data_IF_901766043071
#
_entry.id   IF_901766043071
#
_cell.length_a   1.000
_cell.length_b   1.000
_cell.length_c   1.000
_cell.angle_alpha   90.00
_cell.angle_beta   90.00
_cell.angle_gamma   90.00
#
_symmetry.space_group_name_H-M   'P 1'
#
loop_
_entity.id
_entity.type
_entity.pdbx_description
1 polymer ?
#
# COMPACT_ATOMS: atom_id res chain seq x y z
N UNK A 1 -0.60 5.53 -8.15
CA UNK A 1 0.57 4.94 -9.08
C UNK A 1 0.04 3.96 -9.51
N UNK A 2 0.83 3.32 -10.50
CA UNK A 2 0.96 2.00 -10.94
C UNK A 2 1.47 1.17 -10.01
N UNK A 3 0.67 0.44 -9.07
CA UNK A 3 1.84 -0.99 -7.72
C UNK A 3 2.16 -1.82 -8.66
N UNK A 4 1.62 -2.79 -9.30
CA UNK A 4 1.38 -3.80 -9.90
C UNK A 4 0.89 -3.70 -11.47
N UNK A 5 2.12 -4.14 -12.35
CA UNK A 5 2.15 -3.90 -14.12
C UNK A 5 1.36 -5.42 -14.26
N UNK A 6 1.65 -6.83 -13.82
CA UNK A 6 1.25 -7.82 -13.96
C UNK A 6 -0.30 -8.00 -14.00
N UNK A 7 -1.00 -7.08 -12.98
CA UNK A 7 -2.63 -7.44 -12.52
C UNK A 7 -3.07 -5.58 -12.59
N UNK A 8 -2.79 -5.02 -13.08
CA UNK A 8 -2.36 -3.55 -13.47
C UNK A 8 -3.49 -3.02 -12.34
N UNK A 9 -2.71 -3.22 -11.05
CA UNK A 9 -3.01 -2.59 -9.26
C UNK A 9 -2.95 -1.52 -9.29
N UNK A 10 -3.64 -0.22 -9.06
CA UNK A 10 -2.99 1.26 -8.75
C UNK A 10 -2.90 1.16 -6.72
N UNK A 11 -2.10 1.97 -6.53
CA UNK A 11 -2.08 2.31 -5.17
C UNK A 11 -3.20 2.81 -4.46
N UNK A 12 -4.32 3.23 -4.86
CA UNK A 12 -5.63 3.66 -4.73
C UNK A 12 -6.33 2.89 -4.38
N UNK A 13 -6.26 1.05 -5.41
CA UNK A 13 -7.04 0.25 -5.07
C UNK A 13 -6.55 -0.86 -3.95
N UNK A 14 -5.14 -0.57 -3.53
CA UNK A 14 -4.60 -1.35 -2.59
C UNK A 14 -4.66 -0.27 -1.54
N UNK A 15 -4.82 1.09 -1.07
CA UNK A 15 -5.24 1.92 0.00
C UNK A 15 -6.62 1.36 0.35
N UNK A 16 -7.93 1.25 -0.66
CA UNK A 16 -9.43 0.80 -0.59
C UNK A 16 -8.97 0.04 0.65
N UNK A 17 -7.94 -1.43 -0.59
CA UNK A 17 -8.59 -2.33 0.67
C UNK A 17 -8.13 -2.52 2.10
N UNK A 18 -6.80 -1.53 2.18
CA UNK A 18 -6.36 -1.11 3.67
C UNK A 18 -7.14 -0.81 4.55
N UNK A 19 -7.83 0.49 3.83
CA UNK A 19 -9.44 1.05 4.73
C UNK A 19 -10.52 0.29 4.89
N UNK A 20 -10.26 -0.94 3.95
CA UNK A 20 -11.16 -2.24 4.19
C UNK A 20 -11.32 -3.06 5.18
N UNK A 21 -10.08 -2.93 5.76
CA UNK A 21 -8.90 -3.79 7.09
C UNK A 21 -8.21 -4.75 6.35
N UNK A 22 -8.12 -4.87 5.05
CA UNK A 22 -7.32 -5.69 4.68
C UNK A 22 -5.71 -5.30 4.83
N UNK A 23 -5.29 -5.68 5.89
CA UNK A 23 -3.99 -5.13 6.10
C UNK A 23 -2.47 -6.53 6.49
N UNK A 24 -3.15 -7.43 5.26
CA UNK A 24 -1.82 -8.10 5.25
C UNK A 24 -1.64 -8.65 3.71
N UNK A 25 -0.44 -9.21 3.06
CA UNK A 25 -0.10 -9.54 1.74
C UNK A 25 -0.56 -10.47 1.68
N UNK A 26 -1.41 -11.15 1.73
CA UNK A 26 -1.90 -12.63 1.61
C UNK A 26 -3.20 -11.76 1.06
N UNK A 27 -3.87 -10.60 1.95
CA UNK A 27 -5.32 -10.51 1.71
C UNK A 27 -5.33 -9.40 0.48
N UNK A 28 -4.68 -9.19 0.62
CA UNK A 28 -3.98 -8.39 -0.67
C UNK A 28 -4.37 -8.50 -1.90
N UNK A 29 -2.93 -9.95 -1.94
CA UNK A 29 -2.93 -10.92 -3.29
C UNK A 29 -4.47 -11.38 -3.60
N UNK A 30 -5.05 -11.75 -2.73
CA UNK A 30 -6.52 -12.92 -2.89
C UNK A 30 -7.39 -12.01 -3.83
N UNK A 31 -7.58 -10.12 -3.14
CA UNK A 31 -8.67 -9.26 -3.84
C UNK A 31 -7.93 -8.96 -4.57
N UNK A 32 -6.96 -8.39 -5.15
CA UNK A 32 -6.42 -7.41 -6.22
C UNK A 32 -5.23 -8.28 -7.21
N UNK A 33 -5.03 -9.74 -6.56
CA UNK A 33 -4.04 -10.43 -7.35
C UNK A 33 -2.88 -9.34 -7.14
N UNK A 34 -2.85 -8.66 -6.96
CA UNK A 34 -0.99 -7.79 -7.08
C UNK A 34 -0.24 -8.82 -5.93
N UNK A 35 0.84 -9.17 -5.89
CA UNK A 35 2.12 -9.76 -5.46
C UNK A 35 1.72 -11.55 -6.06
N UNK A 36 1.14 -11.72 -6.59
CA UNK A 36 0.96 -13.27 -7.14
C UNK A 36 1.88 -13.43 -8.29
N UNK A 37 2.19 -13.27 -9.20
CA UNK A 37 2.83 -13.21 -10.42
C UNK A 37 4.84 -12.86 -9.75
N UNK A 38 4.98 -11.87 -10.54
CA UNK A 38 7.01 -11.71 -10.54
C UNK A 38 7.20 -11.10 -9.06
N UNK A 39 6.34 -10.56 -8.04
CA UNK A 39 6.40 -10.54 -6.57
C UNK A 39 7.24 -8.49 -6.71
N UNK A 40 8.04 -8.28 -7.79
CA UNK A 40 8.03 -6.92 -7.93
C UNK A 40 7.70 -5.74 -7.20
N UNK A 41 6.29 -5.81 -6.60
CA UNK A 41 5.20 -5.32 -6.59
C UNK A 41 5.22 -5.29 -4.78
N UNK A 42 5.90 -6.48 -4.11
CA UNK A 42 5.40 -6.53 -2.76
C UNK A 42 5.66 -6.18 -1.53
N UNK A 43 7.22 -5.65 -1.88
CA UNK A 43 7.90 -4.17 -1.06
C UNK A 43 7.18 -3.63 -1.35
N UNK A 44 6.64 -2.43 -1.93
CA UNK A 44 5.53 -1.50 -2.04
C UNK A 44 4.15 -1.43 -1.57
N UNK A 45 3.57 -2.89 -1.85
CA UNK A 45 2.67 -3.31 -1.14
C UNK A 45 2.79 -3.30 0.44
N UNK A 46 3.39 -4.13 0.87
CA UNK A 46 4.21 -3.71 2.45
C UNK A 46 4.19 -2.17 3.54
N UNK A 47 5.10 -1.82 2.27
CA UNK A 47 5.10 -0.30 2.84
C UNK A 47 3.48 0.35 2.69
N UNK A 48 2.48 0.03 2.26
CA UNK A 48 1.37 0.58 1.88
C UNK A 48 0.61 0.18 3.38
N UNK A 49 0.59 -0.93 3.38
CA UNK A 49 -0.05 -1.75 4.79
C UNK A 49 0.84 -0.93 5.90
N UNK A 50 1.89 -1.03 6.00
CA UNK A 50 2.92 -0.71 7.10
C UNK A 50 2.79 0.52 7.78
N UNK A 51 2.51 1.86 6.78
CA UNK A 51 2.39 3.08 6.97
C UNK A 51 1.34 4.07 6.43
N UNK A 52 0.17 3.03 6.16
CA UNK A 52 -1.20 2.86 5.71
C UNK A 52 -1.66 4.00 4.34
N UNK A 53 -2.93 4.05 4.02
CA UNK A 53 -3.32 4.93 3.12
C UNK A 53 -2.43 6.42 3.12
N UNK A 54 -1.34 6.85 3.10
CA UNK A 54 -0.80 8.04 3.79
C UNK A 54 0.18 8.01 2.80
N UNK A 55 0.66 7.43 1.44
CA UNK A 55 1.71 8.07 1.14
C UNK A 55 1.13 9.03 -0.38
N UNK A 56 1.07 10.68 -0.25
CA UNK A 56 0.69 11.80 -1.21
C UNK A 56 1.44 11.64 -2.34
N UNK A 57 1.64 12.75 -2.86
CA UNK A 57 1.19 12.55 -4.39
C UNK A 57 3.14 12.55 -4.58
N UNK A 58 3.54 11.32 -5.21
CA UNK A 58 5.00 11.10 -5.50
C UNK A 58 5.49 9.76 -5.32
N UNK A 59 4.88 8.50 -4.90
CA UNK A 59 5.56 7.57 -3.98
C UNK A 59 6.71 6.83 -5.06
N UNK A 60 8.15 7.32 -5.09
CA UNK A 60 9.38 6.99 -5.61
C UNK A 60 9.56 5.97 -4.21
N UNK A 61 10.33 4.85 -4.75
CA UNK A 61 10.65 3.79 -3.27
C UNK A 61 12.03 4.40 -3.20
N UNK A 62 12.36 4.75 -2.46
CA UNK A 62 13.97 4.97 -2.52
C UNK A 62 14.52 5.29 -0.78
N UNK A 63 15.70 5.05 -0.43
CA UNK A 63 15.46 4.81 0.81
C UNK A 63 16.07 6.22 1.46
N UNK A 64 15.07 7.31 1.56
CA UNK A 64 15.56 8.64 2.05
C UNK A 64 14.29 9.42 3.05
N UNK A 65 14.42 9.41 4.36
CA UNK A 65 14.35 10.03 5.41
C UNK A 65 13.38 10.45 5.80
N UNK A 66 12.37 10.14 7.00
CA UNK A 66 11.10 10.82 7.51
C UNK A 66 11.63 11.92 7.97
N UNK A 67 10.78 12.83 7.50
CA UNK A 67 10.16 14.13 8.13
C UNK A 67 9.33 14.98 7.64
N UNK A 68 8.18 14.87 8.48
CA UNK A 68 6.74 16.19 8.15
C UNK A 68 5.95 15.37 7.67
N UNK A 69 5.24 14.42 8.85
CA UNK A 69 3.72 13.93 8.73
C UNK A 69 2.94 15.03 8.88
N UNK A 70 1.44 15.56 8.17
CA UNK A 70 0.47 15.74 8.31
C UNK A 70 -0.22 15.91 9.36
N UNK A 71 -0.65 16.63 10.02
CA UNK A 71 -1.42 16.15 11.33
C UNK A 71 -3.11 16.16 10.93
N UNK A 72 -3.27 15.59 9.67
CA UNK A 72 -5.01 15.50 9.21
C UNK A 72 -4.47 13.82 8.79
N UNK A 73 -4.02 12.95 8.84
CA UNK A 73 -4.13 11.59 8.84
C UNK A 73 -4.85 10.91 9.67
N UNK A 74 -6.57 10.48 9.43
CA UNK A 74 -7.08 9.54 10.00
C UNK A 74 -6.37 8.38 9.97
N UNK A 75 -5.43 7.88 11.34
CA UNK A 75 -5.01 6.69 11.47
C UNK A 75 -6.77 5.87 11.91
N UNK A 76 -7.28 5.30 10.65
CA UNK A 76 -8.06 4.16 11.20
C UNK A 76 -7.24 3.08 11.81
N UNK A 77 -7.99 2.61 13.16
CA UNK A 77 -7.48 2.05 13.86
C UNK A 77 -6.98 0.30 13.06
N UNK A 78 -5.59 0.00 12.71
CA UNK A 78 -5.28 -1.21 11.85
C UNK A 78 -6.47 -2.29 12.99
N UNK A 79 -6.89 -3.18 13.19
CA UNK A 79 -7.57 -3.90 13.92
C UNK A 79 -6.48 -4.80 14.17
N UNK A 80 -6.48 -5.44 15.62
CA UNK A 80 -5.16 -5.86 16.05
C UNK A 80 -5.56 -7.64 15.66
#
# INVERSE_FOLDING_TARGET
MLVCHCHAVTSSQVRGLVVDGVCTLNGIARMSGAGSDCGSCVSVIRDLIEHGATLGPGDRVGHLELRELPENVVALPIPA
#
